data_IF_878018640005
#
_entry.id   IF_878018640005
#
_cell.length_a   1.000
_cell.length_b   1.000
_cell.length_c   1.000
_cell.angle_alpha   90.00
_cell.angle_beta   90.00
_cell.angle_gamma   90.00
#
_symmetry.space_group_name_H-M   'P 1'
#
loop_
_entity.id
_entity.type
_entity.pdbx_description
1 polymer ?
#
# COMPACT_ATOMS: atom_id res chain seq x y z
N UNK A 1 -19.32 -24.63 -13.38
CA UNK A 1 -19.31 -24.03 -12.12
C UNK A 1 -17.85 -23.20 -11.72
N UNK A 2 -16.80 -24.10 -11.84
CA UNK A 2 -16.20 -23.33 -10.68
C UNK A 2 -15.24 -22.32 -11.42
N UNK A 3 -15.23 -21.60 -12.52
CA UNK A 3 -14.78 -19.89 -13.28
C UNK A 3 -15.68 -19.24 -12.85
N UNK A 4 -16.63 -19.16 -12.77
CA UNK A 4 -17.72 -18.33 -12.12
C UNK A 4 -17.42 -17.62 -10.58
N UNK A 5 -17.24 -18.81 -9.69
CA UNK A 5 -17.02 -18.69 -8.49
C UNK A 5 -15.28 -17.98 -8.08
N UNK A 6 -14.52 -18.69 -8.83
CA UNK A 6 -12.74 -17.57 -8.81
C UNK A 6 -13.21 -16.59 -9.32
N UNK A 7 -13.48 -16.14 -10.53
CA UNK A 7 -14.13 -14.53 -11.20
C UNK A 7 -14.46 -13.65 -10.09
N UNK A 8 -15.61 -14.30 -9.14
CA UNK A 8 -16.78 -13.18 -7.81
C UNK A 8 -15.31 -12.98 -6.90
N UNK A 9 -14.59 -14.16 -6.56
CA UNK A 9 -13.27 -14.09 -5.78
C UNK A 9 -12.03 -13.18 -6.00
N UNK A 10 -12.00 -13.18 -7.18
CA UNK A 10 -10.96 -12.15 -7.61
C UNK A 10 -11.63 -10.70 -7.73
N UNK A 11 -12.88 -10.43 -8.43
CA UNK A 11 -13.48 -9.56 -8.29
C UNK A 11 -13.49 -8.80 -6.60
N UNK A 12 -13.95 -9.84 -5.56
CA UNK A 12 -14.25 -9.23 -4.19
C UNK A 12 -12.53 -8.24 -4.11
N UNK A 13 -11.64 -9.37 -4.40
CA UNK A 13 -10.34 -8.77 -3.83
C UNK A 13 -9.96 -8.02 -4.75
N UNK A 14 -9.63 -7.96 -5.59
CA UNK A 14 -9.72 -6.20 -6.15
C UNK A 14 -10.71 -5.14 -5.83
N UNK A 15 -12.00 -5.15 -5.54
CA UNK A 15 -12.37 -3.64 -4.78
C UNK A 15 -12.02 -3.50 -3.63
N UNK A 16 -11.65 -4.61 -2.58
CA UNK A 16 -11.26 -4.59 -1.53
C UNK A 16 -9.50 -4.05 -1.87
N UNK A 17 -8.96 -3.88 -2.80
CA UNK A 17 -7.69 -3.15 -3.03
C UNK A 17 -7.96 -1.85 -3.40
N UNK A 18 -8.58 -2.15 -4.06
CA UNK A 18 -9.13 -0.25 -4.39
C UNK A 18 -9.60 0.70 -3.34
N UNK A 19 -10.26 -0.15 -2.83
CA UNK A 19 -11.07 0.33 -1.23
C UNK A 19 -9.94 0.72 -0.54
N UNK A 20 -9.10 -0.13 -0.19
CA UNK A 20 -7.60 0.41 0.35
C UNK A 20 -6.87 1.69 -0.01
N UNK A 21 -6.38 1.11 -1.25
CA UNK A 21 -5.36 2.48 -1.90
C UNK A 21 -6.17 3.94 -1.71
N UNK A 22 -7.55 3.60 -2.09
CA UNK A 22 -8.24 5.15 -1.98
C UNK A 22 -8.29 6.17 -1.05
N UNK A 23 -8.62 4.94 0.29
CA UNK A 23 -8.71 5.44 1.77
C UNK A 23 -7.57 5.63 2.28
N UNK A 24 -6.19 5.17 2.34
CA UNK A 24 -4.97 5.03 3.20
C UNK A 24 -3.99 5.49 2.51
N UNK A 25 -3.55 5.72 0.65
CA UNK A 25 -2.48 5.88 0.47
C UNK A 25 -2.33 7.60 0.18
N UNK A 26 -3.50 8.43 0.41
CA UNK A 26 -3.84 9.61 0.89
C UNK A 26 -3.97 10.02 2.16
N UNK A 27 -3.10 9.11 3.47
CA UNK A 27 -3.08 9.55 4.81
C UNK A 27 -1.41 9.93 5.17
N UNK A 28 -1.52 10.90 5.87
CA UNK A 28 -0.51 11.49 6.32
C UNK A 28 0.77 10.95 6.47
N UNK A 29 0.64 9.83 7.34
CA UNK A 29 1.62 9.03 7.50
C UNK A 29 2.30 8.22 6.72
N UNK A 30 1.17 7.84 5.74
CA UNK A 30 1.42 7.46 3.82
C UNK A 30 2.33 8.18 3.09
N UNK A 31 2.06 9.13 3.05
CA UNK A 31 2.61 10.24 2.16
C UNK A 31 3.93 10.20 2.74
N UNK A 32 4.06 10.94 4.19
CA UNK A 32 5.64 10.69 4.74
C UNK A 32 6.04 9.89 4.72
N UNK A 33 5.80 8.12 4.33
CA UNK A 33 6.67 7.11 4.64
C UNK A 33 6.91 6.83 3.07
N UNK A 34 6.18 7.31 2.28
CA UNK A 34 6.18 6.64 0.79
C UNK A 34 6.76 7.59 -0.90
N UNK A 35 6.82 8.61 0.13
CA UNK A 35 6.94 9.78 -0.56
C UNK A 35 8.12 10.68 -0.14
N UNK A 36 7.54 11.23 1.38
CA UNK A 36 8.65 12.35 1.97
C UNK A 36 10.00 11.44 2.09
N UNK A 37 9.62 10.50 2.81
CA UNK A 37 10.90 9.63 3.38
C UNK A 37 11.98 8.95 2.48
N UNK A 38 11.61 8.37 1.47
CA UNK A 38 12.56 8.38 0.23
C UNK A 38 13.31 9.75 -0.08
N UNK A 39 12.51 10.45 -0.78
CA UNK A 39 13.11 11.81 -1.32
C UNK A 39 14.13 12.45 -0.09
N UNK A 40 13.84 12.79 1.06
CA UNK A 40 15.05 13.29 1.84
C UNK A 40 15.84 12.05 2.20
N UNK A 41 15.92 10.48 2.03
CA UNK A 41 16.70 9.59 2.05
C UNK A 41 17.85 10.20 0.83
N UNK A 42 17.03 9.80 0.06
CA UNK A 42 17.96 10.60 -1.89
C UNK A 42 18.94 11.51 -1.46
N UNK A 43 17.89 12.64 -0.91
CA UNK A 43 18.96 13.97 -0.59
C UNK A 43 19.34 13.91 0.00
N UNK A 44 19.71 13.55 1.20
CA UNK A 44 20.48 12.67 2.51
C UNK A 44 22.44 12.12 1.60
N UNK A 45 21.93 11.13 0.82
CA UNK A 45 23.11 10.61 -0.33
C UNK A 45 23.89 11.46 -1.31
N UNK A 46 22.63 12.12 -1.69
CA UNK A 46 23.11 12.64 -3.07
C UNK A 46 23.75 14.20 -2.81
N UNK A 47 23.79 15.04 -2.18
CA UNK A 47 24.35 15.89 -1.40
C UNK A 47 25.53 15.81 -1.09
N UNK A 48 26.19 16.86 -0.91
CA UNK A 48 28.16 16.50 -1.02
C UNK A 48 28.53 15.18 -1.41
N UNK A 49 28.18 14.62 -2.92
CA UNK A 49 28.78 13.60 -3.33
C UNK A 49 28.66 14.22 -5.01
N UNK A 50 29.65 13.70 -6.17
CA UNK A 50 29.54 13.99 -7.14
C UNK A 50 29.29 13.50 -7.87
N UNK A 51 28.02 13.51 -7.80
CA UNK A 51 26.62 12.40 -8.69
C UNK A 51 26.62 13.28 -9.58
N UNK A 52 25.81 12.75 -10.94
CA UNK A 52 25.34 13.22 -11.74
C UNK A 52 23.95 12.77 -11.48
N UNK A 53 22.90 13.98 -11.54
CA UNK A 53 21.38 13.48 -11.57
C UNK A 53 20.80 12.35 -12.12
N UNK A 54 21.34 11.80 -12.89
CA UNK A 54 20.86 10.78 -13.91
C UNK A 54 21.87 9.34 -12.91
N UNK A 55 22.46 9.68 -13.03
CA UNK A 55 23.18 8.20 -12.30
C UNK A 55 22.22 8.08 -10.52
N UNK A 56 22.22 9.52 -10.05
CA UNK A 56 21.44 9.20 -8.74
C UNK A 56 19.76 8.79 -8.84
N UNK A 57 19.41 9.10 -10.01
CA UNK A 57 18.08 8.67 -9.65
C UNK A 57 17.55 7.06 -9.97
N UNK A 58 18.41 5.99 -10.24
CA UNK A 58 17.85 4.71 -9.48
C UNK A 58 17.66 4.64 -8.38
N UNK A 59 18.53 5.31 -7.43
CA UNK A 59 18.53 4.85 -5.99
C UNK A 59 17.66 5.81 -5.33
N UNK A 60 17.09 6.77 -6.26
CA UNK A 60 15.13 7.79 -5.75
C UNK A 60 14.39 6.36 -6.27
N UNK A 61 14.16 5.83 -7.33
CA UNK A 61 13.14 4.79 -8.04
C UNK A 61 13.19 3.67 -6.91
N UNK A 62 14.49 3.45 -6.59
CA UNK A 62 14.42 1.88 -6.02
C UNK A 62 13.71 2.14 -4.33
N UNK A 63 14.43 3.29 -4.02
CA UNK A 63 13.94 4.00 -2.13
C UNK A 63 12.19 4.38 -2.45
N UNK A 64 11.76 4.98 -3.20
CA UNK A 64 10.42 6.04 -3.55
C UNK A 64 9.63 4.10 -4.02
N UNK A 65 9.87 3.06 -4.64
CA UNK A 65 9.14 2.06 -4.68
C UNK A 65 9.31 1.04 -3.75
N UNK A 66 10.69 0.60 -2.65
CA UNK A 66 10.27 -0.28 -1.31
C UNK A 66 9.20 0.59 -0.40
N UNK A 67 9.69 1.87 -0.61
CA UNK A 67 8.89 2.19 0.90
C UNK A 67 7.45 2.71 0.65
N UNK A 68 7.36 3.29 -0.96
CA UNK A 68 5.63 3.12 -1.35
C UNK A 68 4.77 1.95 -1.07
N UNK A 69 5.47 0.15 -1.21
CA UNK A 69 5.14 -0.47 -1.20
C UNK A 69 4.16 -0.88 -0.11
N UNK A 70 5.72 -0.52 1.30
CA UNK A 70 5.00 -0.68 2.48
C UNK A 70 4.57 0.30 3.14
N UNK A 71 3.98 1.13 2.45
CA UNK A 71 3.76 2.40 2.82
C UNK A 71 2.28 1.93 3.75
N UNK A 72 1.56 1.06 3.68
CA UNK A 72 -0.28 1.32 3.60
C UNK A 72 -0.11 -0.36 5.14
N UNK A 73 0.60 -0.94 4.56
CA UNK A 73 0.88 -2.43 5.45
C UNK A 73 0.57 -2.30 6.53
N UNK A 74 1.37 -1.50 7.74
CA UNK A 74 1.17 -1.37 8.95
C UNK A 74 -0.52 -0.57 9.50
N UNK A 75 -0.71 0.02 8.71
CA UNK A 75 -2.08 0.71 9.06
C UNK A 75 -3.17 0.63 8.33
N UNK A 76 -3.57 -0.41 7.74
CA UNK A 76 -4.46 -0.61 7.47
C UNK A 76 -5.32 -1.53 8.17
N UNK A 77 -5.10 -2.55 9.04
CA UNK A 77 -5.81 -3.28 10.18
C UNK A 77 -6.10 -2.80 11.22
N UNK A 78 -5.32 -1.93 12.01
CA UNK A 78 -5.15 -0.97 12.91
C UNK A 78 -6.23 -0.08 13.15
N UNK A 79 -6.40 0.61 12.33
CA UNK A 79 -7.46 1.87 11.49
C UNK A 79 -8.80 1.09 11.01
N UNK A 80 -8.84 -0.30 10.31
CA UNK A 80 -10.03 -0.52 10.19
C UNK A 80 -10.54 -1.07 11.46
N UNK A 81 -9.94 -1.44 12.52
CA UNK A 81 -10.40 -2.51 13.33
C UNK A 81 -10.85 -1.16 14.11
N UNK A 82 -9.69 0.09 14.23
CA UNK A 82 -10.18 1.11 15.30
C UNK A 82 -11.70 1.76 14.88
N UNK A 83 -11.86 1.91 13.86
CA UNK A 83 -13.17 2.73 13.43
C UNK A 83 -14.72 1.37 13.32
N UNK A 84 -13.91 0.34 13.61
CA UNK A 84 -15.21 -0.94 13.73
C UNK A 84 -15.39 -0.84 11.96
N UNK A 85 -15.15 -0.83 11.04
CA UNK A 85 -15.56 -0.99 9.66
C UNK A 85 -14.65 -2.84 9.55
N UNK A 86 -13.68 -2.99 10.18
CA UNK A 86 -13.08 -4.43 10.18
C UNK A 86 -14.20 -5.63 10.58
N UNK A 87 -15.24 -5.08 11.46
CA UNK A 87 -16.02 -5.75 11.94
C UNK A 87 -17.43 -5.94 11.39
N UNK A 88 -17.44 -4.67 10.56
CA UNK A 88 -18.34 -4.69 9.64
C UNK A 88 -18.12 -5.65 8.66
N UNK A 89 -17.05 -5.69 7.72
CA UNK A 89 -16.70 -6.19 6.75
C UNK A 89 -16.69 -7.45 6.70
N UNK A 90 -16.21 -8.08 8.06
CA UNK A 90 -16.75 -9.33 8.37
C UNK A 90 -17.97 -9.96 8.67
N UNK A 91 -18.89 -9.08 8.80
CA UNK A 91 -20.23 -9.48 8.48
C UNK A 91 -20.94 -9.95 7.66
N UNK A 92 -20.06 -9.17 6.36
CA UNK A 92 -20.29 -8.96 5.24
C UNK A 92 -19.77 -10.84 4.60
N UNK A 93 -20.26 -11.80 3.24
CA UNK A 93 -19.72 -12.75 2.39
C UNK A 93 -18.45 -12.45 2.35
N UNK A 94 -17.65 -12.18 2.77
CA UNK A 94 -16.10 -12.59 2.31
C UNK A 94 -15.08 -12.75 3.42
N UNK A 95 -14.28 -13.69 2.90
CA UNK A 95 -13.44 -13.86 4.32
C UNK A 95 -12.59 -13.54 4.42
N UNK A 96 -11.51 -14.13 5.74
CA UNK A 96 -10.37 -13.25 6.30
C UNK A 96 -9.34 -13.36 4.84
N UNK A 97 -9.11 -14.52 4.40
CA UNK A 97 -8.41 -14.75 3.27
C UNK A 97 -8.64 -13.59 2.00
N UNK A 98 -9.38 -13.35 2.11
CA UNK A 98 -9.99 -12.14 0.52
C UNK A 98 -9.66 -10.86 1.26
N UNK A 99 -10.03 -10.73 2.52
CA UNK A 99 -8.76 -9.67 3.01
C UNK A 99 -8.03 -8.94 3.12
N UNK A 100 -6.90 -10.48 3.48
CA UNK A 100 -5.60 -10.26 3.60
C UNK A 100 -5.23 -10.47 2.33
N UNK A 101 -5.73 -11.03 1.09
CA UNK A 101 -5.19 -10.47 -0.24
C UNK A 101 -5.47 -9.23 -0.65
N UNK A 102 -6.42 -8.74 -0.29
CA UNK A 102 -6.75 -7.31 -0.94
C UNK A 102 -5.80 -6.54 -0.47
N UNK A 103 -5.71 -6.33 1.17
CA UNK A 103 -4.57 -5.34 1.64
C UNK A 103 -3.08 -5.72 1.24
N UNK A 104 -3.11 -7.09 1.31
CA UNK A 104 -1.92 -7.65 0.79
C UNK A 104 -1.28 -7.12 -0.75
N UNK A 105 -2.31 -7.00 -1.59
CA UNK A 105 -2.35 -6.39 -3.01
C UNK A 105 -2.23 -4.86 -3.30
N UNK A 106 -2.94 -4.40 -2.39
CA UNK A 106 -2.89 -2.50 -1.87
C UNK A 106 -1.34 -2.69 -1.48
N UNK A 107 -0.45 -3.23 -0.67
CA UNK A 107 0.70 -2.67 -0.64
C UNK A 107 1.60 -3.29 -1.46
#
# INVERSE_FOLDING_TARGET
MRCKEIRQYLDRIWVLCLKDMKLYYFKGPTVVMGILMPLFIWLAFVIGRRFSFTESLPMLIALASFFTSSSITPIVMPWEARQKTLEMLLSRPVTINIILLGTALAS
#
